data_IF_752756456287
#
_entry.id   IF_752756456287
#
_cell.length_a   1.000
_cell.length_b   1.000
_cell.length_c   1.000
_cell.angle_alpha   90.00
_cell.angle_beta   90.00
_cell.angle_gamma   90.00
#
_symmetry.space_group_name_H-M   'P 1'
#
loop_
_entity.id
_entity.type
_entity.pdbx_description
1 polymer ?
#
# COMPACT_ATOMS: atom_id res chain seq x y z
N UNK A 1 0.82 7.71 -14.98
CA UNK A 1 2.22 8.00 -14.53
C UNK A 1 2.48 7.65 -13.26
N UNK A 2 2.11 6.33 -12.67
CA UNK A 2 2.70 6.01 -11.11
C UNK A 2 4.00 5.49 -10.80
N UNK A 3 4.45 5.01 -9.90
CA UNK A 3 5.26 4.80 -9.53
C UNK A 3 6.25 3.56 -10.70
N UNK A 4 5.56 2.60 -10.54
CA UNK A 4 5.53 0.93 -11.15
C UNK A 4 6.29 1.69 -12.46
N UNK A 5 5.44 2.59 -13.32
CA UNK A 5 5.67 2.84 -14.63
C UNK A 5 7.05 3.55 -14.72
N UNK A 6 6.90 4.69 -13.78
CA UNK A 6 7.94 5.23 -14.03
C UNK A 6 9.21 5.13 -13.30
N UNK A 7 9.56 4.26 -12.87
CA UNK A 7 10.55 3.35 -12.36
C UNK A 7 11.31 2.66 -13.47
N UNK A 8 10.00 1.80 -14.35
CA UNK A 8 10.79 1.26 -15.13
C UNK A 8 10.99 2.04 -16.16
N UNK A 9 10.54 3.26 -16.80
CA UNK A 9 10.64 4.16 -17.68
C UNK A 9 11.94 5.09 -17.47
N UNK A 10 12.41 5.18 -16.64
CA UNK A 10 13.77 5.77 -15.85
C UNK A 10 14.96 4.46 -16.42
N UNK A 11 14.67 3.53 -15.67
CA UNK A 11 15.58 2.78 -15.92
C UNK A 11 15.89 2.24 -16.98
N UNK A 12 14.98 2.16 -17.97
CA UNK A 12 15.26 1.99 -19.48
C UNK A 12 15.60 3.13 -20.22
N UNK A 13 15.35 4.49 -20.25
CA UNK A 13 16.54 5.48 -20.85
C UNK A 13 17.50 5.63 -20.07
N UNK A 14 17.85 5.55 -18.88
CA UNK A 14 19.37 5.68 -18.56
C UNK A 14 19.99 4.15 -18.90
N UNK A 15 19.54 3.17 -18.65
CA UNK A 15 20.42 1.75 -18.76
C UNK A 15 20.63 1.81 -20.36
N UNK A 16 19.66 1.84 -21.56
CA UNK A 16 19.30 1.51 -22.64
C UNK A 16 19.76 2.54 -23.72
N UNK A 17 19.46 3.56 -23.46
CA UNK A 17 19.51 4.80 -24.28
C UNK A 17 18.60 4.76 -24.88
N UNK A 18 17.46 3.86 -24.71
CA UNK A 18 16.21 3.82 -25.69
C UNK A 18 15.31 5.12 -25.23
N UNK A 19 14.25 5.30 -26.24
CA UNK A 19 13.43 6.73 -26.18
C UNK A 19 12.07 5.75 -25.53
N UNK A 20 11.63 6.36 -24.61
CA UNK A 20 10.33 5.58 -23.94
C UNK A 20 9.14 6.54 -23.58
N UNK A 21 8.09 6.13 -24.62
CA UNK A 21 6.72 7.09 -24.23
C UNK A 21 6.22 6.37 -23.26
N UNK A 22 5.86 7.19 -22.46
CA UNK A 22 4.69 7.36 -20.89
C UNK A 22 3.68 7.64 -21.04
N UNK A 23 2.20 7.27 -21.27
CA UNK A 23 1.26 7.00 -21.17
C UNK A 23 0.27 7.29 -19.87
N UNK A 24 -0.87 8.42 -19.63
CA UNK A 24 -1.54 7.95 -18.65
C UNK A 24 -2.64 8.71 -19.08
N UNK A 25 -4.29 8.11 -18.52
CA UNK A 25 -5.22 8.58 -18.80
C UNK A 25 -5.63 9.48 -18.29
N UNK A 26 -5.43 9.88 -16.82
CA UNK A 26 -5.38 11.30 -16.35
C UNK A 26 -4.12 12.56 -16.60
N UNK A 27 -4.27 13.55 -16.11
CA UNK A 27 -3.51 14.93 -16.28
C UNK A 27 -2.66 14.75 -15.44
N UNK A 28 -2.50 13.93 -14.67
CA UNK A 28 -1.25 14.35 -13.49
C UNK A 28 -0.19 13.24 -13.15
N UNK A 29 1.08 13.88 -12.87
CA UNK A 29 2.10 12.91 -12.62
C UNK A 29 1.80 12.16 -10.85
N UNK A 30 2.38 10.90 -10.65
CA UNK A 30 1.81 10.29 -9.27
C UNK A 30 0.98 9.19 -9.26
N UNK A 31 0.23 8.54 -10.24
CA UNK A 31 -0.57 7.73 -9.85
C UNK A 31 -1.16 7.60 -8.61
N UNK A 32 -1.53 6.33 -8.15
CA UNK A 32 -2.24 6.42 -6.33
C UNK A 32 -0.96 7.06 -5.39
N UNK A 33 0.64 7.08 -6.00
CA UNK A 33 1.56 8.19 -5.04
C UNK A 33 1.00 9.66 -4.86
N UNK A 34 0.01 9.90 -5.75
CA UNK A 34 -0.17 11.55 -6.51
C UNK A 34 -0.47 12.47 -4.64
N UNK A 35 0.47 13.54 -4.88
CA UNK A 35 0.01 14.22 -3.79
C UNK A 35 0.37 15.76 -3.70
N UNK A 36 -0.08 16.50 -3.23
CA UNK A 36 -0.60 17.91 -3.38
C UNK A 36 -0.11 18.82 -2.00
N UNK A 37 0.10 20.33 -2.20
CA UNK A 37 -0.38 21.08 -1.24
C UNK A 37 -1.30 21.66 -1.39
N UNK A 38 -2.31 21.86 -0.04
CA UNK A 38 -3.63 22.53 -0.61
C UNK A 38 -3.05 23.57 0.40
N UNK A 39 -4.48 24.44 0.09
CA UNK A 39 -4.36 26.08 0.43
C UNK A 39 -3.84 26.42 1.92
N UNK A 40 -3.19 25.36 2.68
CA UNK A 40 -3.04 25.92 4.20
C UNK A 40 -1.00 25.29 4.19
N UNK A 41 -0.98 24.99 2.99
CA UNK A 41 0.50 24.44 3.04
C UNK A 41 0.76 22.81 3.90
N UNK A 42 -0.48 22.25 3.79
CA UNK A 42 -0.18 21.13 4.38
C UNK A 42 -0.19 20.08 2.99
N UNK A 43 0.60 18.82 2.63
CA UNK A 43 0.83 17.83 1.84
C UNK A 43 -0.42 17.13 2.41
N UNK A 44 -1.07 17.01 1.37
CA UNK A 44 -2.20 16.00 0.69
C UNK A 44 -1.96 14.95 -0.06
N UNK A 45 -2.00 13.57 0.68
CA UNK A 45 -2.00 11.92 -0.45
C UNK A 45 -3.48 11.94 -0.65
N UNK A 46 -4.00 12.46 -1.64
CA UNK A 46 -4.97 12.58 -2.63
C UNK A 46 -6.10 11.07 -2.50
N UNK A 47 -5.11 9.92 -2.63
CA UNK A 47 -5.56 8.52 -2.32
C UNK A 47 -5.43 8.25 -1.29
N UNK A 48 -5.28 8.87 -0.09
CA UNK A 48 -5.26 7.92 0.96
C UNK A 48 -3.45 7.95 1.36
N UNK A 49 -3.05 7.69 2.80
CA UNK A 49 -1.42 7.58 3.35
C UNK A 49 -1.14 6.84 2.40
N UNK A 50 -0.16 7.05 2.00
CA UNK A 50 1.69 6.61 1.34
C UNK A 50 2.48 6.69 2.10
N UNK A 51 3.29 5.31 2.46
CA UNK A 51 4.28 5.67 3.57
C UNK A 51 5.82 4.98 2.93
N UNK A 52 6.33 5.27 2.59
CA UNK A 52 7.65 4.60 2.16
C UNK A 52 8.81 3.78 2.91
N UNK A 53 8.08 2.33 3.10
CA UNK A 53 9.31 1.78 4.06
C UNK A 53 9.71 0.67 2.93
N UNK A 54 10.82 0.32 3.14
CA UNK A 54 11.61 -0.96 2.53
C UNK A 54 13.00 -1.47 3.37
N UNK A 55 13.51 -2.91 3.10
CA UNK A 55 14.09 -3.17 3.76
C UNK A 55 15.54 -3.14 2.53
N UNK A 56 15.11 -2.96 0.73
CA UNK A 56 15.48 -3.73 -0.04
C UNK A 56 16.82 -1.97 -0.33
N UNK A 57 17.74 -2.66 -0.20
CA UNK A 57 18.84 -1.32 -0.30
C UNK A 57 19.00 -0.80 -1.79
N UNK A 58 18.61 -1.62 -2.75
CA UNK A 58 18.38 -1.32 -3.96
C UNK A 58 17.34 -0.42 -4.62
N UNK A 59 16.07 -0.38 -3.93
CA UNK A 59 14.85 0.27 -4.14
C UNK A 59 14.92 1.12 -3.65
N UNK A 60 16.12 1.66 -2.04
CA UNK A 60 16.15 2.90 -1.30
C UNK A 60 17.03 3.72 -2.16
N UNK A 61 17.98 3.22 -2.54
CA UNK A 61 19.05 3.91 -3.81
C UNK A 61 18.66 4.58 -4.56
N UNK A 62 18.20 3.47 -5.35
CA UNK A 62 17.42 3.99 -6.79
C UNK A 62 16.52 5.08 -6.10
N UNK A 63 14.97 5.51 -5.38
CA UNK A 63 14.58 6.17 -4.96
C UNK A 63 15.69 7.26 -4.74
N UNK A 64 16.44 7.10 -3.93
CA UNK A 64 17.07 8.03 -3.08
C UNK A 64 17.90 9.54 -4.03
N UNK A 65 18.10 9.13 -5.17
CA UNK A 65 18.77 9.33 -6.46
C UNK A 65 17.76 10.67 -6.76
N UNK A 66 16.51 10.53 -6.49
CA UNK A 66 15.17 11.52 -6.76
C UNK A 66 14.43 12.37 -5.98
N UNK A 67 15.15 11.80 -4.69
CA UNK A 67 14.36 12.93 -3.23
C UNK A 67 15.59 12.51 -2.28
N UNK A 68 15.34 13.49 -1.33
CA UNK A 68 15.58 13.03 0.00
C UNK A 68 14.61 12.88 1.09
N UNK A 69 14.94 11.60 1.73
CA UNK A 69 13.63 11.10 2.53
C UNK A 69 13.78 11.64 3.89
N UNK A 70 12.88 12.72 4.41
CA UNK A 70 12.59 12.99 6.17
C UNK A 70 12.77 11.71 6.70
N UNK A 71 12.91 11.90 8.25
CA UNK A 71 13.03 10.96 9.35
C UNK A 71 11.83 10.32 9.75
N UNK A 72 11.00 9.91 9.47
CA UNK A 72 9.40 9.65 9.72
C UNK A 72 9.04 8.41 9.76
N UNK A 73 8.79 7.83 10.89
CA UNK A 73 8.80 6.81 11.93
C UNK A 73 6.98 6.41 11.69
N UNK A 74 6.85 5.86 10.85
CA UNK A 74 4.72 5.45 10.84
C UNK A 74 4.44 4.91 11.87
N UNK A 75 3.70 5.67 12.63
CA UNK A 75 2.83 4.63 13.78
C UNK A 75 1.22 4.69 13.31
N UNK A 76 0.80 3.82 13.77
CA UNK A 76 -0.87 3.50 13.56
C UNK A 76 -1.36 3.19 15.11
N UNK A 77 -2.46 3.89 15.55
CA UNK A 77 -3.18 3.55 16.28
C UNK A 77 -4.50 2.46 15.95
N UNK A 78 -5.34 1.86 17.31
CA UNK A 78 -6.44 1.75 16.64
C UNK A 78 -7.50 1.93 18.42
N UNK A 79 -8.92 2.77 18.05
CA UNK A 79 -9.62 3.12 19.05
C UNK A 79 -10.02 1.68 19.52
N UNK A 80 -10.22 1.46 20.89
CA UNK A 80 -10.72 -0.10 21.28
C UNK A 80 -10.96 0.50 22.45
N UNK A 81 -12.07 0.21 22.94
CA UNK A 81 -13.00 0.81 24.11
C UNK A 81 -12.76 2.16 24.66
N UNK A 82 -12.78 2.96 23.75
CA UNK A 82 -11.84 4.33 23.84
C UNK A 82 -10.85 4.68 23.98
N UNK A 83 -9.62 3.80 23.87
CA UNK A 83 -8.20 3.68 23.82
C UNK A 83 -8.01 4.00 23.03
N UNK A 84 -6.73 4.62 22.64
CA UNK A 84 -5.68 4.57 21.50
C UNK A 84 -5.06 3.56 21.49
N UNK A 85 -5.02 2.33 20.96
CA UNK A 85 -3.70 1.30 21.45
C UNK A 85 -2.63 0.88 20.05
N UNK A 86 -1.18 0.87 20.27
CA UNK A 86 -0.85 1.12 19.01
C UNK A 86 -0.79 -0.51 18.50
N UNK A 87 -0.66 0.10 17.15
CA UNK A 87 -0.90 -1.30 16.28
C UNK A 87 0.72 -1.66 15.25
N UNK A 88 0.99 -2.62 14.62
CA UNK A 88 1.15 -4.08 14.99
C UNK A 88 0.57 -4.10 16.83
N UNK A 89 -0.27 -5.02 17.36
CA UNK A 89 -0.90 -4.98 18.87
C UNK A 89 0.46 -5.43 19.69
N UNK A 90 1.24 -4.83 20.83
CA UNK A 90 2.60 -5.28 21.35
C UNK A 90 2.27 -5.43 22.88
N UNK A 91 3.24 -5.33 23.42
CA UNK A 91 3.20 -4.84 25.02
C UNK A 91 2.49 -4.03 25.39
N UNK A 92 2.95 -2.59 24.71
CA UNK A 92 2.36 -1.54 25.16
C UNK A 92 0.71 -1.29 24.57
N UNK A 93 0.61 -2.18 23.84
CA UNK A 93 -1.13 -2.11 23.67
C UNK A 93 -1.85 -3.24 24.77
N UNK A 94 -0.85 -4.24 24.92
CA UNK A 94 -1.45 -5.13 26.20
C UNK A 94 -1.53 -4.39 27.59
N UNK A 95 -0.75 -3.47 27.98
CA UNK A 95 -0.86 -2.86 29.03
C UNK A 95 -1.99 -1.62 29.31
N UNK A 96 -2.04 -1.07 27.67
CA UNK A 96 -3.41 -0.20 27.84
C UNK A 96 -4.88 -1.14 27.60
N UNK A 97 -4.93 -2.22 27.50
CA UNK A 97 -6.17 -3.11 27.70
C UNK A 97 -6.45 -3.27 28.39
N UNK A 98 -5.46 -3.67 29.37
CA UNK A 98 -5.56 -4.81 30.41
C UNK A 98 -5.02 -4.15 31.72
N UNK A 99 -5.62 -4.81 33.20
CA UNK A 99 -5.17 -4.51 34.05
C UNK A 99 -3.45 -4.87 34.31
N UNK A 100 -2.74 -4.09 35.21
CA UNK A 100 -1.36 -4.35 35.30
C UNK A 100 -1.37 -5.90 35.91
N UNK A 101 -1.33 -6.53 36.73
CA UNK A 101 -1.53 -7.79 36.75
C UNK A 101 -1.62 -8.79 35.91
N UNK A 102 -2.84 -8.69 35.12
CA UNK A 102 -2.80 -9.44 33.85
C UNK A 102 -2.52 -9.31 32.45
N UNK A 103 -1.77 -7.89 32.22
CA UNK A 103 -0.55 -7.85 31.42
C UNK A 103 0.78 -7.85 31.30
N UNK A 104 0.89 -7.91 32.72
CA UNK A 104 2.29 -8.79 33.25
C UNK A 104 1.99 -10.41 33.49
N UNK A 105 2.06 -10.60 33.08
CA UNK A 105 1.50 -11.98 33.59
C UNK A 105 1.38 -12.85 31.82
N UNK A 106 0.44 -11.94 30.89
CA UNK A 106 0.39 -12.07 29.40
C UNK A 106 1.35 -12.13 28.78
N UNK A 107 2.77 -10.71 29.46
CA UNK A 107 3.69 -10.77 28.82
C UNK A 107 4.93 -11.63 29.09
N UNK A 108 4.67 -12.44 30.09
CA UNK A 108 5.70 -13.48 30.63
C UNK A 108 5.12 -14.54 29.83
N UNK A 109 4.19 -14.73 29.84
CA UNK A 109 3.71 -15.97 28.80
C UNK A 109 4.06 -15.68 27.62
N UNK A 110 3.91 -14.74 26.77
CA UNK A 110 4.27 -14.64 25.44
C UNK A 110 5.87 -15.07 25.14
N UNK A 111 6.30 -14.24 26.15
CA UNK A 111 8.13 -14.35 26.16
C UNK A 111 8.34 -16.00 26.42
N UNK A 112 7.83 -17.06 27.25
CA UNK A 112 8.13 -18.37 27.57
C UNK A 112 7.75 -18.64 25.66
N UNK A 113 6.60 -18.82 25.24
CA UNK A 113 6.43 -19.22 23.72
C UNK A 113 7.15 -18.77 22.48
N UNK A 114 7.88 -17.33 22.54
CA UNK A 114 8.65 -16.96 21.48
C UNK A 114 9.02 -15.99 21.82
N UNK A 115 9.78 -15.37 22.98
CA UNK A 115 10.75 -14.89 22.76
C UNK A 115 10.53 -13.43 22.37
N UNK A 116 11.49 -12.24 22.69
CA UNK A 116 11.37 -11.04 22.50
C UNK A 116 11.66 -10.60 21.00
N UNK A 117 10.67 -9.68 20.36
CA UNK A 117 11.29 -9.72 18.98
C UNK A 117 10.12 -10.46 17.96
N UNK A 118 9.82 -11.65 17.95
CA UNK A 118 9.16 -12.25 17.67
C UNK A 118 7.83 -11.90 17.28
N UNK A 119 7.18 -11.66 15.78
CA UNK A 119 5.88 -11.78 15.34
C UNK A 119 4.82 -13.34 15.49
N UNK A 120 3.87 -12.91 15.97
CA UNK A 120 3.08 -13.91 15.76
C UNK A 120 1.68 -13.96 15.57
N UNK A 121 0.87 -14.83 14.47
CA UNK A 121 -0.05 -14.52 13.31
C UNK A 121 -1.29 -14.40 14.63
N UNK A 122 -1.71 -14.05 14.75
CA UNK A 122 -3.68 -14.17 15.41
C UNK A 122 -4.42 -15.48 15.48
N UNK A 123 -4.09 -16.33 14.95
CA UNK A 123 -4.43 -17.89 14.18
C UNK A 123 -3.60 -18.52 15.16
N UNK A 124 -2.38 -18.47 15.29
CA UNK A 124 -1.33 -19.33 15.85
C UNK A 124 -1.64 -19.46 17.24
N UNK A 125 -2.19 -18.15 18.11
CA UNK A 125 -2.33 -17.71 19.69
C UNK A 125 -3.83 -18.28 19.53
N UNK A 126 -4.79 -18.75 18.93
CA UNK A 126 -5.78 -19.34 18.86
C UNK A 126 -6.12 -20.56 19.31
N UNK A 127 -4.83 -21.54 19.28
CA UNK A 127 -4.55 -22.63 18.58
C UNK A 127 -3.83 -23.57 20.63
N UNK A 128 -3.17 -21.89 21.22
CA UNK A 128 -2.74 -22.24 22.46
C UNK A 128 -3.23 -23.09 23.15
N UNK A 129 -2.78 -24.09 24.55
CA UNK A 129 -3.70 -24.92 25.10
C UNK A 129 -3.97 -23.30 26.61
N UNK A 130 -2.88 -22.71 26.99
CA UNK A 130 -2.96 -21.41 27.96
C UNK A 130 -4.11 -20.74 28.13
N UNK A 131 -4.80 -20.19 28.90
CA UNK A 131 -6.23 -19.73 28.76
C UNK A 131 -5.94 -18.09 28.95
N UNK A 132 -4.97 -17.83 29.26
CA UNK A 132 -4.86 -16.26 29.06
C UNK A 132 -4.27 -15.85 27.27
N UNK A 133 -3.29 -16.83 26.99
CA UNK A 133 -3.13 -16.25 25.56
C UNK A 133 -4.15 -16.91 24.52
N UNK A 134 -5.06 -17.78 24.63
CA UNK A 134 -6.29 -17.65 24.04
C UNK A 134 -7.10 -16.67 24.20
N UNK A 135 -7.17 -15.98 25.67
CA UNK A 135 -8.27 -15.04 26.10
C UNK A 135 -7.65 -13.53 25.15
N UNK A 136 -6.39 -13.35 25.30
CA UNK A 136 -5.33 -12.71 24.31
C UNK A 136 -5.77 -12.31 23.16
N UNK A 137 -5.94 -13.72 22.60
CA UNK A 137 -5.96 -13.98 20.68
C UNK A 137 -7.68 -13.46 20.65
N UNK A 138 -8.44 -14.11 21.52
CA UNK A 138 -9.76 -13.72 20.94
C UNK A 138 -10.25 -11.93 21.37
N UNK A 139 -9.66 -11.51 21.91
CA UNK A 139 -9.53 -10.05 22.57
C UNK A 139 -9.24 -9.21 21.59
N UNK A 140 -7.67 -9.35 20.49
CA UNK A 140 -7.44 -9.47 19.63
C UNK A 140 -8.17 -9.19 17.76
N UNK A 141 -8.56 -10.29 17.84
CA UNK A 141 -9.31 -11.13 17.16
C UNK A 141 -10.76 -10.47 16.76
N UNK A 142 -11.24 -10.07 18.12
CA UNK A 142 -12.45 -9.23 18.16
C UNK A 142 -12.16 -7.76 18.09
N UNK A 143 -11.38 -7.18 18.40
CA UNK A 143 -11.12 -5.64 18.67
C UNK A 143 -10.52 -5.02 17.52
N UNK A 144 -9.24 -6.14 17.06
CA UNK A 144 -8.49 -5.10 16.18
C UNK A 144 -8.52 -5.72 14.91
N UNK A 145 -9.50 -7.33 14.53
CA UNK A 145 -9.16 -7.44 13.70
C UNK A 145 -10.58 -7.63 12.35
N UNK A 146 -11.09 -8.51 13.09
CA UNK A 146 -12.61 -9.07 12.71
C UNK A 146 -13.20 -8.02 11.61
N UNK A 147 -13.57 -6.75 12.65
CA UNK A 147 -14.72 -6.05 11.89
C UNK A 147 -13.83 -4.78 10.87
N UNK A 148 -12.57 -4.72 11.37
CA UNK A 148 -11.74 -3.88 10.18
C UNK A 148 -11.89 -4.63 9.28
N UNK A 149 -11.02 -6.21 8.70
CA UNK A 149 -11.13 -6.91 7.79
C UNK A 149 -12.15 -6.98 7.14
N UNK A 150 -13.42 -6.68 7.38
CA UNK A 150 -15.22 -6.79 7.25
C UNK A 150 -15.24 -5.59 6.83
N UNK A 151 -14.65 -4.76 6.74
CA UNK A 151 -15.16 -3.20 6.39
C UNK A 151 -14.15 -2.77 5.04
N UNK A 152 -12.59 -3.48 5.15
CA UNK A 152 -11.71 -3.14 4.18
C UNK A 152 -11.94 -4.05 3.24
N UNK A 153 -12.58 -5.46 3.40
CA UNK A 153 -12.49 -6.64 2.24
C UNK A 153 -14.01 -6.89 1.73
N UNK A 154 -14.79 -6.40 2.48
CA UNK A 154 -16.41 -6.70 2.15
C UNK A 154 -16.80 -8.04 2.07
N UNK A 155 -15.79 -9.18 3.07
CA UNK A 155 -15.85 -10.72 3.27
C UNK A 155 -15.64 -11.13 4.55
N UNK A 156 -15.89 -12.18 5.16
CA UNK A 156 -15.70 -12.58 6.04
C UNK A 156 -13.68 -13.00 6.03
N UNK A 157 -12.80 -12.69 7.29
CA UNK A 157 -11.64 -12.66 7.24
C UNK A 157 -11.81 -13.98 6.57
N UNK A 158 -12.07 -15.06 7.15
CA UNK A 158 -12.00 -16.54 6.64
C UNK A 158 -12.01 -16.89 5.23
N UNK A 159 -12.73 -16.13 4.67
CA UNK A 159 -12.57 -16.34 3.38
C UNK A 159 -11.93 -15.39 2.49
N UNK A 160 -10.66 -14.79 3.13
CA UNK A 160 -9.71 -13.63 2.37
C UNK A 160 -8.42 -15.18 2.35
N UNK A 161 -7.38 -14.64 1.49
CA UNK A 161 -6.36 -15.20 1.78
C UNK A 161 -5.23 -14.82 2.81
N UNK A 162 -4.80 -15.91 3.55
CA UNK A 162 -3.87 -16.18 4.77
C UNK A 162 -2.85 -15.10 5.19
N UNK A 163 -2.48 -14.64 3.70
CA UNK A 163 -1.31 -13.92 3.79
C UNK A 163 -1.70 -12.07 3.81
N UNK A 164 -3.28 -11.79 3.98
CA UNK A 164 -4.09 -10.99 4.16
C UNK A 164 -3.99 -10.53 5.57
N UNK A 165 -4.32 -11.62 6.16
CA UNK A 165 -4.65 -12.46 7.91
C UNK A 165 -3.36 -12.28 8.62
N UNK A 166 -2.31 -12.75 7.95
CA UNK A 166 -1.10 -12.55 8.68
C UNK A 166 -0.44 -10.91 8.80
N UNK A 167 -0.73 -10.21 8.03
CA UNK A 167 -0.73 -8.63 8.07
C UNK A 167 -0.86 -7.65 9.82
N UNK A 168 -1.64 -8.76 10.46
CA UNK A 168 -1.69 -8.01 11.55
C UNK A 168 -1.13 -9.15 12.98
N UNK A 169 0.26 -9.09 13.12
CA UNK A 169 0.82 -9.78 14.09
C UNK A 169 0.32 -9.39 15.56
N UNK A 170 0.26 -10.37 16.75
CA UNK A 170 1.05 -9.63 17.98
C UNK A 170 2.39 -9.53 18.25
N UNK A 171 2.91 -8.86 18.02
CA UNK A 171 4.82 -8.09 18.50
C UNK A 171 5.14 -8.20 19.26
N UNK A 172 5.77 -9.26 19.75
CA UNK A 172 6.35 -9.11 21.05
C UNK A 172 7.52 -8.12 21.27
N UNK A 173 7.13 -7.30 21.15
CA UNK A 173 8.14 -5.79 21.76
C UNK A 173 7.44 -4.57 21.94
N UNK A 174 8.35 -3.68 22.54
CA UNK A 174 7.67 -2.22 23.08
C UNK A 174 7.88 -1.21 22.06
N UNK A 175 8.30 -1.69 20.40
CA UNK A 175 8.68 -1.41 19.32
C UNK A 175 7.13 -0.76 18.79
N UNK A 176 6.35 0.76 19.06
CA UNK A 176 5.58 0.89 18.40
C UNK A 176 5.06 1.46 16.91
N UNK A 177 6.45 0.80 15.97
CA UNK A 177 6.45 1.32 14.74
C UNK A 177 5.30 0.09 13.87
N UNK A 178 4.69 1.09 13.14
CA UNK A 178 4.19 0.33 12.22
C UNK A 178 4.62 -1.25 11.50
N UNK A 179 6.20 -0.22 10.64
CA UNK A 179 7.17 -0.71 9.87
C UNK A 179 8.14 -1.04 10.86
N UNK A 180 8.83 -2.24 10.92
CA UNK A 180 10.55 -2.53 10.90
C UNK A 180 11.16 -2.63 9.88
N UNK A 181 11.38 -1.99 9.29
CA UNK A 181 12.21 -1.59 7.98
C UNK A 181 12.95 -1.21 8.14
N UNK A 182 14.26 -1.54 7.48
CA UNK A 182 15.52 -0.49 8.04
C UNK A 182 15.30 1.00 7.71
N UNK A 183 14.67 0.94 6.12
CA UNK A 183 14.35 2.52 5.68
C UNK A 183 13.04 2.42 5.58
N UNK A 184 12.82 3.87 6.25
CA UNK A 184 11.33 4.64 5.93
C UNK A 184 11.76 6.01 5.73
N UNK A 185 10.62 6.70 5.49
CA UNK A 185 10.22 7.67 5.79
C UNK A 185 9.50 8.91 4.24
N UNK A 186 9.02 10.11 4.31
CA UNK A 186 8.22 10.23 3.18
C UNK A 186 9.29 11.45 2.16
N UNK A 187 9.08 11.64 1.23
CA UNK A 187 9.91 11.98 0.34
C UNK A 187 9.66 13.67 0.81
N UNK A 188 10.81 14.69 0.97
CA UNK A 188 10.65 15.59 1.85
C UNK A 188 9.54 16.79 0.88
N UNK A 189 9.93 16.30 -1.00
CA UNK A 189 8.87 17.21 -1.51
C UNK A 189 7.89 16.67 -1.91
N UNK A 190 7.38 15.72 -1.51
CA UNK A 190 6.41 14.76 -1.66
C UNK A 190 6.36 13.65 -2.60
N UNK A 191 5.67 12.79 -2.77
CA UNK A 191 5.77 11.88 -3.76
C UNK A 191 5.78 12.18 -5.42
N UNK A 192 5.16 12.97 -5.73
CA UNK A 192 4.84 13.85 -7.12
C UNK A 192 5.61 14.48 -7.71
N UNK A 193 6.52 15.12 -6.90
CA UNK A 193 7.78 15.50 -6.88
C UNK A 193 8.90 14.62 -7.33
N UNK A 194 9.12 13.90 -6.58
CA UNK A 194 9.92 12.45 -6.56
C UNK A 194 9.75 12.17 -8.18
N UNK A 195 8.39 11.86 -8.14
CA UNK A 195 8.02 10.93 -9.38
C UNK A 195 8.32 11.99 -10.92
N UNK A 196 8.19 12.98 -10.82
CA UNK A 196 9.16 14.06 -11.26
C UNK A 196 9.85 14.04 -11.98
N UNK A 197 10.96 14.17 -10.66
CA UNK A 197 12.22 13.90 -11.23
C UNK A 197 13.02 12.57 -11.85
N UNK A 198 12.04 11.73 -11.57
CA UNK A 198 12.41 10.33 -11.91
C UNK A 198 12.01 10.37 -13.64
N UNK A 199 11.05 11.15 -13.58
CA UNK A 199 10.79 11.33 -15.18
C UNK A 199 10.90 12.07 -15.73
N UNK A 200 12.11 12.99 -15.92
CA UNK A 200 12.94 14.45 -15.69
C UNK A 200 14.26 13.86 -16.78
N UNK A 201 14.03 12.99 -18.06
CA UNK A 201 14.66 12.78 -18.89
C UNK A 201 14.18 13.22 -20.53
N UNK A 202 15.52 13.44 -21.15
CA UNK A 202 15.22 13.97 -22.83
C UNK A 202 14.84 12.86 -23.34
N UNK A 203 15.17 11.43 -22.72
CA UNK A 203 14.93 10.58 -23.31
C UNK A 203 13.04 9.39 -23.49
N UNK A 204 12.24 10.89 -22.23
CA UNK A 204 10.93 10.27 -21.65
C UNK A 204 10.10 10.94 -21.87
N UNK A 205 9.08 10.72 -23.27
CA UNK A 205 8.55 11.82 -24.08
C UNK A 205 6.59 10.96 -22.83
N UNK A 206 6.12 12.21 -22.22
CA UNK A 206 5.10 11.87 -21.44
C UNK A 206 3.95 12.55 -22.03
N UNK A 207 3.03 11.33 -21.99
CA UNK A 207 1.55 11.91 -22.69
C UNK A 207 0.23 12.18 -21.89
N UNK A 208 -0.43 12.49 -21.52
CA UNK A 208 -1.33 13.40 -20.62
C UNK A 208 -2.71 12.78 -21.56
N UNK A 209 -3.62 12.52 -20.25
CA UNK A 209 -5.02 12.26 -20.96
C UNK A 209 -5.30 11.32 -21.91
N UNK A 210 -4.54 10.04 -22.32
CA UNK A 210 -4.14 8.85 -23.56
C UNK A 210 -4.23 7.91 -22.75
N UNK A 211 -5.28 7.50 -22.99
CA UNK A 211 -5.77 5.84 -22.78
C UNK A 211 -5.30 4.96 -23.59
N UNK A 212 -4.39 3.84 -22.91
CA UNK A 212 -4.00 2.80 -24.39
C UNK A 212 -4.42 2.54 -25.67
N UNK A 213 -5.69 2.06 -25.76
CA UNK A 213 -6.77 1.65 -26.41
C UNK A 213 -6.58 2.88 -27.93
N UNK A 214 -6.71 4.21 -27.30
CA UNK A 214 -6.90 5.35 -28.26
C UNK A 214 -4.67 5.36 -29.06
N UNK A 215 -3.64 4.66 -28.40
CA UNK A 215 -2.75 5.00 -28.68
C UNK A 215 -2.89 4.37 -30.36
N UNK A 216 -2.01 5.41 -31.38
CA UNK A 216 -1.86 4.75 -32.67
C UNK A 216 -0.95 4.25 -32.71
N UNK A 217 -0.72 3.18 -33.91
CA UNK A 217 0.58 2.70 -33.88
C UNK A 217 1.42 1.42 -32.80
N UNK A 218 -0.01 0.89 -32.09
CA UNK A 218 1.05 0.34 -31.18
C UNK A 218 2.04 -0.93 -31.14
N UNK A 219 2.00 -1.27 -32.64
CA UNK A 219 2.74 -2.54 -33.18
C UNK A 219 4.31 -1.63 -33.57
N UNK A 220 4.15 -0.65 -33.50
CA UNK A 220 5.79 0.39 -33.82
C UNK A 220 6.71 0.73 -32.20
N UNK A 221 5.76 0.14 -31.45
CA UNK A 221 7.12 -0.10 -30.30
C UNK A 221 7.62 -1.41 -30.37
N UNK A 222 8.41 -1.74 -29.95
CA UNK A 222 9.85 -2.55 -29.94
C UNK A 222 8.63 -3.95 -28.51
N UNK A 223 8.58 -3.26 -27.64
CA UNK A 223 7.98 -3.61 -26.45
C UNK A 223 7.11 -2.12 -25.58
N UNK A 224 6.12 -3.03 -25.10
CA UNK A 224 5.41 -2.23 -24.45
C UNK A 224 5.38 -2.92 -23.07
N UNK A 225 5.34 -1.42 -21.53
CA UNK A 225 5.21 -1.92 -20.74
C UNK A 225 3.71 -2.05 -19.71
N UNK A 226 2.55 -2.57 -19.50
CA UNK A 226 1.62 -2.37 -19.16
C UNK A 226 1.07 -2.73 -17.58
N UNK A 227 1.01 -1.18 -16.85
CA UNK A 227 0.82 -1.42 -15.65
C UNK A 227 -1.17 -1.08 -15.51
N UNK A 228 -1.80 -1.10 -16.35
CA UNK A 228 -3.28 -1.30 -16.02
C UNK A 228 -3.65 -2.47 -15.81
N UNK A 229 -4.87 -2.18 -15.30
CA UNK A 229 -5.46 -3.81 -15.79
C UNK A 229 -6.08 -4.64 -16.62
N UNK A 230 -5.55 -5.92 -16.67
CA UNK A 230 -5.30 -6.85 -17.80
C UNK A 230 -7.03 -7.02 -18.14
N UNK A 231 -7.78 -6.99 -17.48
CA UNK A 231 -9.46 -7.39 -17.83
C UNK A 231 -9.70 -5.92 -18.64
N UNK A 232 -9.54 -5.76 -17.98
CA UNK A 232 -9.85 -4.56 -19.00
C UNK A 232 -9.02 -3.84 -20.36
N UNK A 233 -7.82 -4.36 -20.40
CA UNK A 233 -7.04 -4.68 -21.72
C UNK A 233 -7.51 -5.57 -22.67
N UNK A 234 -8.30 -6.54 -22.34
CA UNK A 234 -8.68 -7.47 -22.76
C UNK A 234 -10.69 -7.53 -23.10
N UNK A 235 -10.79 -6.40 -22.95
CA UNK A 235 -12.51 -5.63 -23.03
C UNK A 235 -13.44 -6.90 -22.04
N UNK A 236 -12.83 -7.26 -20.77
CA UNK A 236 -13.07 -8.03 -19.91
C UNK A 236 -14.15 -10.03 -20.25
N UNK A 237 -13.04 -10.09 -21.70
CA UNK A 237 -14.07 -11.20 -21.97
C UNK A 237 -13.93 -12.08 -21.74
N UNK A 238 -13.31 -12.44 -20.00
CA UNK A 238 -13.27 -13.92 -18.89
C UNK A 238 -14.10 -13.11 -17.75
N UNK A 239 -14.76 -12.21 -17.81
CA UNK A 239 -15.22 -11.05 -16.67
C UNK A 239 -14.70 -10.41 -16.10
N UNK A 240 -14.94 -9.67 -15.15
CA UNK A 240 -14.05 -8.30 -14.91
C UNK A 240 -13.65 -9.22 -13.24
N UNK A 241 -11.99 -8.80 -13.24
CA UNK A 241 -11.63 -9.24 -11.81
C UNK A 241 -12.17 -8.00 -11.00
N UNK A 242 -12.16 -8.82 -9.48
CA UNK A 242 -12.61 -8.26 -8.57
C UNK A 242 -11.59 -7.25 -8.20
N UNK A 243 -12.21 -5.93 -7.41
CA UNK A 243 -11.01 -5.25 -7.13
C UNK A 243 -11.81 -4.73 -5.98
N UNK A 244 -11.55 -3.72 -4.52
CA UNK A 244 -12.19 -3.00 -3.71
C UNK A 244 -11.45 -1.61 -4.04
N UNK A 245 -12.63 -0.58 -3.77
CA UNK A 245 -12.21 0.46 -3.70
C UNK A 245 -11.89 1.41 -2.34
N UNK A 246 -11.82 2.63 -2.33
CA UNK A 246 -11.76 3.70 -1.57
C UNK A 246 -12.45 4.86 -1.81
N UNK A 247 -13.05 5.64 -0.99
CA UNK A 247 -13.06 6.99 -1.36
C UNK A 247 -12.51 7.67 0.24
N UNK A 248 -12.50 9.11 0.40
CA UNK A 248 -12.10 9.82 1.14
C UNK A 248 -12.81 11.34 1.39
N UNK A 249 -13.36 11.27 2.95
CA UNK A 249 -14.19 12.62 2.87
C UNK A 249 -13.12 13.17 4.21
N UNK A 250 -12.51 14.31 3.26
CA UNK A 250 -11.64 15.47 3.77
C UNK A 250 -12.34 16.74 4.74
N UNK A 251 -11.95 16.56 5.98
CA UNK A 251 -12.23 17.83 6.74
C UNK A 251 -11.23 18.65 6.85
N UNK A 252 -11.27 19.85 7.17
CA UNK A 252 -10.19 20.65 7.76
C UNK A 252 -10.70 21.28 9.13
N UNK A 253 -9.90 21.89 10.05
CA UNK A 253 -10.16 22.02 11.27
C UNK A 253 -9.38 22.70 11.59
N UNK A 254 -9.72 24.14 12.12
CA UNK A 254 -9.31 25.05 13.29
C UNK A 254 -8.59 25.25 14.33
N UNK A 255 -7.27 23.92 14.25
CA UNK A 255 -6.46 23.45 15.43
C UNK A 255 -5.35 22.76 14.89
N UNK A 256 -4.85 22.96 16.26
CA UNK A 256 -2.91 22.24 15.62
C UNK A 256 -3.16 20.97 14.79
N UNK A 257 -4.17 20.17 15.82
CA UNK A 257 -3.74 18.24 15.08
C UNK A 257 -5.49 18.34 15.76
N UNK A 258 -5.76 17.25 15.36
CA UNK A 258 -7.47 16.49 15.16
C UNK A 258 -7.09 15.69 16.06
N UNK A 259 -5.96 14.56 16.14
CA UNK A 259 -5.78 13.18 17.11
C UNK A 259 -4.27 12.92 17.27
N UNK A 260 -4.05 12.10 17.96
CA UNK A 260 -2.79 12.48 18.67
C UNK A 260 -1.32 11.77 17.80
N UNK A 261 -1.83 10.99 16.70
CA UNK A 261 -1.18 10.67 15.46
C UNK A 261 -1.56 10.38 13.97
N UNK A 262 -0.80 10.46 13.55
CA UNK A 262 -1.23 10.64 11.74
C UNK A 262 -2.14 9.59 11.31
N UNK A 263 -2.60 8.13 11.80
CA UNK A 263 -3.44 7.09 11.60
C UNK A 263 -3.88 6.74 12.60
N UNK A 264 -5.38 6.47 12.68
CA UNK A 264 -6.10 6.06 13.99
C UNK A 264 -6.95 5.00 13.26
N UNK A 265 -6.77 3.64 13.16
CA UNK A 265 -7.56 2.34 13.08
C UNK A 265 -9.26 2.81 13.87
N UNK A 266 -10.24 2.80 13.21
CA UNK A 266 -11.58 2.29 13.58
C UNK A 266 -11.68 0.96 13.60
N UNK A 267 -11.92 -0.01 13.86
CA UNK A 267 -12.08 -1.20 13.83
C UNK A 267 -13.55 -1.46 14.00
N UNK A 268 -13.88 -0.85 15.22
CA UNK A 268 -15.74 -1.65 15.77
C UNK A 268 -16.19 0.24 15.52
N UNK A 269 -17.67 -0.30 15.11
CA UNK A 269 -18.75 0.88 15.33
C UNK A 269 -18.67 2.02 14.84
N UNK A 270 -17.46 2.30 13.56
CA UNK A 270 -17.36 2.60 12.83
C UNK A 270 -18.03 2.80 11.32
N UNK A 271 -18.55 3.56 10.45
CA UNK A 271 -18.91 3.06 9.31
C UNK A 271 -17.67 3.33 8.60
N UNK A 272 -16.48 4.13 8.71
CA UNK A 272 -15.06 4.45 8.10
C UNK A 272 -14.24 3.05 8.72
N UNK A 273 -13.41 3.02 8.10
CA UNK A 273 -11.69 1.94 8.30
C UNK A 273 -10.54 2.85 9.52
N UNK A 274 -10.62 3.87 8.95
CA UNK A 274 -9.23 4.77 9.80
C UNK A 274 -9.75 6.44 9.59
N UNK A 275 -8.93 7.35 10.18
CA UNK A 275 -8.89 8.50 9.78
C UNK A 275 -7.53 8.85 10.15
N UNK A 276 -6.86 9.64 8.61
CA UNK A 276 -5.73 10.11 8.39
C UNK A 276 -5.51 11.64 8.52
N UNK A 277 -4.42 11.67 9.39
CA UNK A 277 -4.29 13.46 9.86
C UNK A 277 -2.63 13.33 8.52
N UNK A 278 -2.35 14.57 7.52
CA UNK A 278 -1.46 14.70 7.04
C UNK A 278 -0.71 15.39 7.14
N UNK A 279 -0.68 16.44 8.01
CA UNK A 279 -0.04 17.07 8.92
C UNK A 279 0.85 16.59 9.25
N UNK A 280 0.65 15.17 9.88
CA UNK A 280 2.20 14.47 10.97
C UNK A 280 3.49 13.97 9.77
N UNK A 281 3.21 13.76 8.65
CA UNK A 281 3.55 13.49 7.89
C UNK A 281 5.03 13.59 7.57
N UNK A 282 5.28 15.08 6.75
CA UNK A 282 6.11 16.60 6.99
C UNK A 282 6.31 17.57 7.82
N UNK A 283 5.35 17.14 9.18
CA UNK A 283 5.32 17.78 9.89
C UNK A 283 5.55 19.63 9.82
N UNK A 284 4.35 20.06 8.49
CA UNK A 284 4.24 20.44 7.96
C UNK A 284 3.36 22.19 9.01
N UNK A 285 4.06 23.24 9.26
CA UNK A 285 3.35 24.34 9.57
C UNK A 285 2.01 24.87 9.43
N UNK A 286 1.11 24.86 10.24
CA UNK A 286 -0.29 25.98 9.90
C UNK A 286 -1.17 25.67 10.95
N UNK A 287 -1.48 26.61 11.59
CA UNK A 287 -2.75 26.54 12.43
C UNK A 287 -4.14 25.42 12.23
N UNK A 288 -4.35 25.16 11.08
CA UNK A 288 -5.07 24.08 10.63
C UNK A 288 -4.57 23.19 10.50
N UNK A 289 -5.65 22.16 10.31
CA UNK A 289 -5.50 20.47 10.03
C UNK A 289 -6.23 19.98 9.32
N UNK A 290 -5.92 19.49 8.38
CA UNK A 290 -6.77 18.24 7.45
C UNK A 290 -6.63 17.03 7.64
N UNK A 291 -7.79 16.33 8.09
CA UNK A 291 -7.98 14.84 8.43
C UNK A 291 -8.75 14.14 6.71
N UNK A 292 -8.45 13.01 6.47
CA UNK A 292 -9.23 12.27 5.54
C UNK A 292 -9.57 10.96 6.32
N UNK A 293 -11.30 10.64 6.40
CA UNK A 293 -12.05 9.77 6.44
C UNK A 293 -12.03 8.44 5.87
N UNK A 294 -11.29 7.58 6.07
CA UNK A 294 -11.33 6.07 4.92
C UNK A 294 -12.96 5.84 4.92
N UNK A 295 -12.99 5.13 3.99
CA UNK A 295 -14.48 4.17 3.81
C UNK A 295 -13.96 3.10 2.49
N UNK A 296 -14.03 2.12 2.42
CA UNK A 296 -14.29 1.09 1.92
C UNK A 296 -15.33 0.56 1.50
N UNK A 297 -14.89 0.28 -0.04
CA UNK A 297 -16.10 0.16 -0.34
C UNK A 297 -15.97 -1.14 -2.08
N UNK A 298 -16.83 -1.84 -2.94
CA UNK A 298 -16.46 -2.15 -3.83
C UNK A 298 -16.35 -1.76 -4.90
N UNK A 299 -15.03 -1.89 -6.02
CA UNK A 299 -15.27 -1.52 -6.96
C UNK A 299 -15.96 -1.49 -8.27
N UNK A 300 -16.79 -0.54 -8.48
CA UNK A 300 -18.04 -0.74 -9.83
C UNK A 300 -17.24 0.38 -11.09
N UNK A 301 -16.99 -0.62 -11.97
CA UNK A 301 -16.65 -0.32 -13.22
C UNK A 301 -17.51 0.99 -13.77
N UNK A 302 -16.68 2.48 -13.93
CA UNK A 302 -16.85 3.81 -14.33
C UNK A 302 -17.70 3.95 -13.33
N UNK A 303 -17.09 4.00 -12.03
CA UNK A 303 -18.03 4.82 -10.59
C UNK A 303 -16.85 5.11 -9.67
N UNK A 304 -15.97 4.23 -9.74
CA UNK A 304 -14.69 4.45 -8.48
C UNK A 304 -13.81 3.62 -9.03
N UNK A 305 -12.45 4.24 -8.27
CA UNK A 305 -11.14 3.57 -8.59
C UNK A 305 -10.71 2.11 -8.16
N UNK A 306 -9.91 0.99 -8.98
CA UNK A 306 -9.34 0.55 -8.50
C UNK A 306 -8.26 0.87 -7.46
N UNK A 307 -8.37 -0.06 -6.12
CA UNK A 307 -7.19 0.28 -5.45
C UNK A 307 -6.60 -0.88 -5.07
N UNK A 308 -7.41 -1.95 -4.71
CA UNK A 308 -7.06 -3.20 -4.15
C UNK A 308 -7.74 -4.61 -4.85
N UNK A 309 -6.57 -5.49 -5.48
CA UNK A 309 -6.83 -6.67 -5.80
C UNK A 309 -7.47 -7.84 -4.45
N UNK A 310 -8.49 -8.10 -4.91
CA UNK A 310 -9.00 -8.89 -4.46
C UNK A 310 -8.65 -10.53 -4.24
N UNK A 311 -7.40 -11.20 -3.32
CA UNK A 311 -7.17 -12.29 -3.75
C UNK A 311 -7.85 -13.46 -3.32
N UNK A 312 -8.50 -14.27 -3.74
CA UNK A 312 -8.80 -15.68 -3.48
C UNK A 312 -8.30 -16.28 -4.67
N UNK A 313 -8.63 -17.88 -4.27
CA UNK A 313 -8.07 -18.76 -4.97
C UNK A 313 -9.09 -18.42 -6.85
N UNK A 314 -10.30 -18.27 -7.36
CA UNK A 314 -11.12 -18.05 -7.85
C UNK A 314 -10.24 -16.65 -8.88
N UNK A 315 -10.31 -15.88 -7.94
CA UNK A 315 -9.46 -14.45 -8.52
C UNK A 315 -8.18 -14.86 -9.31
N UNK A 316 -7.10 -16.18 -8.91
CA UNK A 316 -6.17 -16.26 -9.34
C UNK A 316 -6.39 -16.81 -10.05
N UNK A 317 -7.20 -17.85 -10.42
CA UNK A 317 -7.36 -18.68 -11.27
C UNK A 317 -8.17 -17.48 -13.03
N UNK A 318 -8.97 -16.73 -12.60
CA UNK A 318 -8.99 -15.76 -13.17
C UNK A 318 -8.36 -14.59 -14.40
N UNK A 319 -7.34 -14.61 -13.01
CA UNK A 319 -6.38 -13.52 -13.67
C UNK A 319 -5.16 -14.49 -14.51
N UNK A 320 -5.03 -15.72 -14.21
CA UNK A 320 -4.42 -16.88 -14.95
C UNK A 320 -4.54 -16.60 -16.41
N UNK A 321 -6.53 -17.10 -16.81
CA UNK A 321 -6.62 -17.04 -17.74
C UNK A 321 -6.65 -16.24 -18.52
N UNK A 322 -6.55 -14.97 -18.25
CA UNK A 322 -5.77 -13.58 -18.72
C UNK A 322 -4.55 -13.83 -19.39
N UNK A 323 -3.56 -13.92 -18.12
CA UNK A 323 -2.09 -13.55 -18.44
C UNK A 323 -1.88 -14.91 -19.93
N UNK A 324 -2.40 -16.29 -20.08
CA UNK A 324 -1.96 -17.33 -20.68
C UNK A 324 -2.76 -16.81 -22.37
N UNK A 325 -4.38 -15.91 -22.32
CA UNK A 325 -4.59 -15.46 -23.20
C UNK A 325 -3.35 -14.21 -23.60
N UNK A 326 -3.14 -13.31 -22.48
CA UNK A 326 -2.50 -12.08 -23.31
C UNK A 326 -1.00 -12.73 -23.92
N UNK A 327 -0.63 -13.56 -23.36
CA UNK A 327 1.07 -14.21 -23.66
C UNK A 327 1.09 -14.62 -24.71
N UNK A 328 -0.35 -15.22 -25.62
CA UNK A 328 -0.53 -15.74 -27.07
C UNK A 328 -0.60 -14.65 -28.00
N UNK A 329 -1.66 -13.60 -27.50
CA UNK A 329 -2.18 -12.33 -28.60
C UNK A 329 -1.32 -11.60 -28.65
N UNK A 330 -0.54 -11.04 -27.35
CA UNK A 330 0.10 -9.94 -27.10
C UNK A 330 1.41 -10.08 -26.58
N UNK A 331 2.27 -10.79 -27.86
CA UNK A 331 3.68 -11.03 -27.01
C UNK A 331 4.83 -10.23 -27.03
N UNK A 332 3.91 -8.94 -27.30
CA UNK A 332 5.08 -7.71 -27.09
C UNK A 332 4.95 -6.87 -25.85
N UNK A 333 3.69 -7.40 -25.19
CA UNK A 333 3.21 -6.85 -23.49
C UNK A 333 3.78 -7.50 -22.16
N UNK A 334 4.79 -6.95 -21.48
CA UNK A 334 4.73 -7.00 -20.36
C UNK A 334 3.65 -6.87 -18.95
N UNK A 335 3.51 -7.06 -18.20
CA UNK A 335 3.01 -6.59 -16.75
C UNK A 335 3.68 -6.32 -16.26
N UNK A 336 3.32 -5.25 -15.12
CA UNK A 336 3.87 -5.11 -14.15
C UNK A 336 2.89 -3.88 -13.45
N UNK A 337 2.78 -3.69 -11.79
CA UNK A 337 2.66 -2.72 -11.18
C UNK A 337 1.18 -3.74 -10.43
N UNK A 338 0.48 -2.79 -9.20
CA UNK A 338 -0.28 -3.56 -8.75
C UNK A 338 -1.57 -4.09 -9.37
N UNK A 339 -2.01 -3.28 -10.57
CA UNK A 339 -2.73 -4.00 -11.09
C UNK A 339 -2.71 -4.28 -12.10
N UNK A 340 -1.35 -4.37 -13.10
CA UNK A 340 -0.97 -5.41 -13.98
C UNK A 340 -0.59 -6.60 -13.52
N UNK A 341 -0.12 -6.83 -12.54
CA UNK A 341 0.33 -8.14 -12.19
C UNK A 341 -0.96 -8.73 -11.06
N UNK A 342 -2.30 -8.41 -10.95
CA UNK A 342 -3.35 -7.90 -10.56
C UNK A 342 -2.60 -8.69 -8.91
N UNK A 343 -1.89 -7.65 -7.93
CA UNK A 343 -1.02 -8.13 -6.58
C UNK A 343 -1.44 -7.54 -5.37
N UNK A 344 -1.10 -7.63 -4.42
CA UNK A 344 -1.83 -6.84 -3.78
C UNK A 344 -0.04 -6.43 -2.96
N UNK A 345 0.24 -5.44 -3.16
CA UNK A 345 1.65 -4.77 -2.53
C UNK A 345 2.04 -3.70 -2.53
N UNK A 346 3.43 -3.40 -1.59
CA UNK A 346 3.67 -1.84 -1.40
C UNK A 346 4.33 -1.07 -2.30
N UNK A 347 5.12 0.05 -1.90
CA UNK A 347 5.48 0.65 -3.38
C UNK A 347 6.89 0.37 -3.29
N UNK A 348 7.13 -0.09 -2.61
CA UNK A 348 9.00 -0.67 -2.66
C UNK A 348 8.80 -2.23 -3.51
N UNK A 349 7.87 -2.92 -3.00
CA UNK A 349 7.35 -4.44 -3.88
C UNK A 349 7.21 -3.93 -5.45
N UNK A 350 6.30 -2.80 -5.74
CA UNK A 350 6.00 -1.95 -7.02
C UNK A 350 7.45 -1.46 -7.93
N UNK A 351 8.37 -0.96 -6.89
CA UNK A 351 9.34 -0.89 -7.49
C UNK A 351 10.64 -1.39 -7.72
N UNK A 352 10.34 -2.50 -6.73
CA UNK A 352 11.55 -4.08 -6.64
C UNK A 352 10.96 -4.58 -8.31
N UNK A 353 9.84 -4.80 -8.64
CA UNK A 353 8.68 -5.33 -9.67
C UNK A 353 9.24 -5.04 -10.76
N UNK A 354 9.41 -3.66 -10.96
CA UNK A 354 10.19 -2.55 -12.21
C UNK A 354 11.37 -3.36 -12.61
N UNK A 355 12.05 -3.07 -11.57
CA UNK A 355 13.74 -3.58 -11.43
C UNK A 355 13.92 -5.38 -12.04
N UNK A 356 12.65 -6.05 -11.29
CA UNK A 356 13.17 -7.58 -11.54
C UNK A 356 11.91 -7.57 -13.48
N UNK A 357 11.47 -7.16 -14.14
CA UNK A 357 11.00 -6.57 -15.09
C UNK A 357 12.30 -6.16 -15.87
N UNK A 358 12.72 -4.70 -16.04
CA UNK A 358 13.79 -4.46 -16.52
C UNK A 358 15.07 -5.58 -16.44
N UNK A 359 15.04 -6.44 -15.58
CA UNK A 359 16.82 -7.03 -15.78
C UNK A 359 15.93 -8.17 -16.76
N UNK A 360 14.92 -8.75 -16.41
CA UNK A 360 14.74 -9.60 -17.59
C UNK A 360 14.31 -9.44 -19.15
N UNK A 361 14.16 -8.22 -19.33
CA UNK A 361 14.07 -8.18 -21.02
C UNK A 361 15.42 -7.16 -21.22
N UNK A 362 15.79 -6.41 -20.00
CA UNK A 362 17.62 -5.71 -20.71
C UNK A 362 18.83 -5.85 -19.98
N UNK A 363 18.30 -6.48 -18.73
CA UNK A 363 19.65 -7.28 -18.45
C UNK A 363 20.38 -8.08 -19.04
N UNK A 364 21.62 -7.43 -19.24
CA UNK A 364 22.89 -8.86 -19.89
C UNK A 364 22.61 -9.64 -19.63
N UNK A 365 22.62 -10.97 -20.01
CA UNK A 365 22.95 -12.16 -19.85
C UNK A 365 24.97 -12.17 -20.09
N UNK A 366 25.26 -12.02 -18.67
CA UNK A 366 26.70 -12.24 -18.71
C UNK A 366 26.86 -13.61 -18.99
N UNK A 367 27.52 -13.61 -20.51
CA UNK A 367 27.85 -15.05 -20.89
C UNK A 367 29.20 -15.10 -20.15
#
# INVERSE_FOLDING_TARGET
MGISGSSIARMIADSTGNHVVIIDKGDSIGGNCYDYRDENGIMIHKYGSHIFHTSNKDVWDFLSKYTSFNTYMHRVYALIEGNEVPIPFNFDSIRRCFPETLAKRIEEKLLAVRGYGSKIPIRDFMQQDDEDLRFLAQYVYDNVFVHYTEKQWGKDPSQIDGAVTARVPVYLSRDCRYFQDRFQGIPSEGYTAMIEKILDSPLIEKRFNTEFKDVPDKESYDHILYTGPIDELMDYRFGPLPYRSVHFKMETYDREHYQSNAVINYPNNYDFTRIHEYKYYLNDKSDKTVIAKEYSEDFVIGKNERYYPVPTDETAELYQKYLEAAEKELPNISFLGRLGDYKYYDMDKAVARSMDVFNTLFGHKNE
#
